data_IF_209799698230
#
_entry.id   IF_209799698230
#
_cell.length_a   1.000
_cell.length_b   1.000
_cell.length_c   1.000
_cell.angle_alpha   90.00
_cell.angle_beta   90.00
_cell.angle_gamma   90.00
#
_symmetry.space_group_name_H-M   'P 1'
#
loop_
_entity.id
_entity.type
_entity.pdbx_description
1 polymer ?
#
# COMPACT_ATOMS: atom_id res chain seq x y z
N UNK A 1 21.63 2.56 -16.36
CA UNK A 1 20.12 1.32 -15.27
C UNK A 1 20.39 2.32 -13.83
N UNK A 2 19.15 3.43 -13.95
CA UNK A 2 18.88 4.33 -13.05
C UNK A 2 18.87 3.46 -11.16
N UNK A 3 19.59 3.85 -10.60
CA UNK A 3 19.47 2.96 -9.28
C UNK A 3 17.99 3.49 -8.38
N UNK A 4 17.94 2.89 -7.92
CA UNK A 4 16.33 3.43 -6.86
C UNK A 4 16.92 4.26 -5.88
N UNK A 5 17.97 4.10 -5.43
CA UNK A 5 19.29 4.97 -4.57
C UNK A 5 19.15 6.38 -5.42
N UNK A 6 18.58 6.67 -6.60
CA UNK A 6 18.99 8.17 -6.80
C UNK A 6 17.68 8.97 -7.05
N UNK A 7 16.96 8.23 -6.39
CA UNK A 7 15.22 8.96 -6.56
C UNK A 7 15.09 9.62 -5.13
N UNK A 8 14.53 11.11 -5.35
CA UNK A 8 14.06 11.97 -4.31
C UNK A 8 14.09 11.29 -3.29
N UNK A 9 14.00 11.49 -2.48
CA UNK A 9 13.09 10.46 -0.99
C UNK A 9 11.75 10.94 -0.73
N UNK A 10 10.78 11.39 -1.24
CA UNK A 10 9.33 11.72 -1.79
C UNK A 10 8.96 11.24 -2.49
N UNK A 11 10.05 11.09 -3.55
CA UNK A 11 9.32 9.87 -4.94
C UNK A 11 9.03 8.43 -3.87
N UNK A 12 10.48 7.89 -3.26
CA UNK A 12 10.56 7.01 -2.86
C UNK A 12 9.50 6.95 -1.98
N UNK A 13 8.99 7.90 -0.95
CA UNK A 13 8.15 7.97 0.14
C UNK A 13 6.88 7.29 -0.54
N UNK A 14 6.43 7.69 -1.77
CA UNK A 14 5.33 7.74 -2.85
C UNK A 14 5.14 5.93 -3.19
N UNK A 15 5.86 5.83 -3.51
CA UNK A 15 6.06 3.94 -4.42
C UNK A 15 6.26 3.51 -2.77
N UNK A 16 6.73 3.63 -2.10
CA UNK A 16 6.79 2.99 -0.65
C UNK A 16 4.55 2.88 0.07
N UNK A 17 4.29 3.80 -0.22
CA UNK A 17 2.98 4.27 -0.08
C UNK A 17 2.07 3.16 -0.81
N UNK A 18 2.09 3.43 -2.11
CA UNK A 18 1.36 2.41 -2.91
C UNK A 18 1.75 1.13 -2.74
N UNK A 19 2.89 0.37 -2.05
CA UNK A 19 3.23 -1.03 -1.59
C UNK A 19 2.33 -2.12 -0.51
N UNK A 20 1.70 -3.05 -0.31
CA UNK A 20 0.91 -3.24 0.63
C UNK A 20 1.68 -3.36 1.98
N UNK A 21 1.74 -3.69 3.05
CA UNK A 21 2.78 -3.22 4.37
C UNK A 21 3.24 -4.50 4.52
N UNK A 22 2.77 -6.20 4.40
CA UNK A 22 3.02 -6.78 3.75
C UNK A 22 4.53 -7.00 3.08
N UNK A 23 4.46 -6.50 2.11
CA UNK A 23 5.25 -6.46 0.83
C UNK A 23 6.50 -6.22 1.46
N UNK A 24 6.39 -4.82 1.99
CA UNK A 24 7.01 -3.51 2.39
C UNK A 24 8.42 -4.18 3.72
N UNK A 25 7.39 -5.04 4.58
CA UNK A 25 8.88 -5.91 5.36
C UNK A 25 9.18 -6.72 5.03
N UNK A 26 9.04 -7.44 4.04
CA UNK A 26 9.74 -8.62 3.02
C UNK A 26 10.59 -7.52 1.97
N UNK A 27 10.90 -6.66 1.73
CA UNK A 27 11.47 -5.85 0.97
C UNK A 27 13.05 -5.60 1.89
N UNK A 28 13.33 -5.70 2.93
CA UNK A 28 14.16 -5.87 4.03
C UNK A 28 15.28 -6.75 3.53
N UNK A 29 14.80 -7.56 2.99
CA UNK A 29 15.91 -8.84 2.54
C UNK A 29 16.45 -8.96 1.28
N UNK A 30 16.41 -7.73 0.31
CA UNK A 30 16.38 -7.55 -0.88
C UNK A 30 18.20 -7.27 -0.78
N UNK A 31 18.59 -6.14 0.23
CA UNK A 31 20.16 -5.85 0.09
C UNK A 31 19.78 -4.95 1.51
N UNK A 32 21.20 -4.61 2.14
CA UNK A 32 21.81 -3.32 3.04
C UNK A 32 20.81 -2.02 3.26
N UNK A 33 20.54 -1.57 1.77
CA UNK A 33 20.49 -0.39 0.76
C UNK A 33 18.55 -0.41 1.32
N UNK A 34 17.96 -1.36 0.88
CA UNK A 34 16.43 -1.41 1.07
C UNK A 34 15.98 -1.62 2.61
N UNK A 35 17.03 -2.20 3.38
CA UNK A 35 16.69 -2.56 4.75
C UNK A 35 16.48 -1.03 5.65
N UNK A 36 18.17 -0.33 5.55
CA UNK A 36 18.06 0.83 5.86
C UNK A 36 16.58 1.93 5.36
N UNK A 37 16.50 2.02 4.29
CA UNK A 37 15.60 2.85 3.59
C UNK A 37 13.98 2.51 4.46
N UNK A 38 13.52 1.01 4.29
CA UNK A 38 12.09 0.52 4.78
C UNK A 38 12.38 0.58 6.40
N UNK A 39 13.03 0.48 6.78
CA UNK A 39 13.63 0.71 8.49
C UNK A 39 13.09 2.24 8.86
N UNK A 40 14.05 3.25 7.73
CA UNK A 40 13.70 4.46 8.23
C UNK A 40 12.31 5.12 8.22
N UNK A 41 11.84 4.53 6.87
CA UNK A 41 10.30 5.02 6.59
C UNK A 41 9.09 4.40 7.71
N UNK A 42 9.45 2.73 8.41
CA UNK A 42 8.79 2.05 8.97
C UNK A 42 8.76 3.17 10.83
N UNK A 43 9.94 3.67 10.99
CA UNK A 43 9.86 4.10 12.08
C UNK A 43 9.44 5.43 12.39
N UNK A 44 9.27 6.26 11.12
CA UNK A 44 7.98 7.53 10.88
C UNK A 44 7.05 7.53 10.89
N UNK A 45 6.11 7.87 12.31
CA UNK A 45 5.02 7.78 12.41
C UNK A 45 4.13 8.70 11.87
N UNK A 46 4.53 9.51 11.02
CA UNK A 46 4.04 9.90 9.82
C UNK A 46 3.61 9.67 8.88
N UNK A 47 4.86 8.51 8.18
CA UNK A 47 4.76 7.67 7.25
C UNK A 47 3.54 6.80 7.22
N UNK A 48 3.86 5.80 8.82
CA UNK A 48 2.91 4.54 9.42
C UNK A 48 1.40 5.58 9.26
N UNK A 49 1.12 6.51 9.61
CA UNK A 49 0.21 6.75 9.61
C UNK A 49 -0.81 7.13 7.84
N UNK A 50 0.01 7.47 7.37
CA UNK A 50 -0.19 8.16 5.83
C UNK A 50 -0.66 6.45 5.54
N UNK A 51 0.20 5.32 5.36
CA UNK A 51 0.19 4.20 4.87
C UNK A 51 -0.97 3.54 5.51
N UNK A 52 -1.36 3.34 6.68
CA UNK A 52 -2.49 2.72 7.36
C UNK A 52 -4.19 3.88 6.56
N UNK A 53 -3.56 4.90 6.52
CA UNK A 53 -5.07 5.76 6.06
C UNK A 53 -5.49 4.99 4.38
N UNK A 54 -4.09 5.04 3.67
CA UNK A 54 -3.94 4.19 2.43
C UNK A 54 -4.93 2.97 1.92
N UNK A 55 -4.45 2.19 3.04
CA UNK A 55 -4.31 1.21 3.38
C UNK A 55 -6.33 0.34 3.51
N UNK A 56 -6.72 1.83 4.34
CA UNK A 56 -7.99 1.75 4.59
C UNK A 56 -8.83 1.71 3.48
N UNK A 57 -8.27 2.76 3.11
CA UNK A 57 -9.47 3.43 1.65
C UNK A 57 -8.70 2.53 0.85
N UNK A 58 -7.86 1.55 0.23
CA UNK A 58 -8.05 0.44 -0.67
C UNK A 58 -9.10 -0.62 0.01
N UNK A 59 -8.93 -0.67 1.38
CA UNK A 59 -9.81 -2.15 1.67
C UNK A 59 -11.71 -1.33 1.93
N UNK A 60 -11.41 -0.18 1.77
CA UNK A 60 -13.16 -0.01 1.61
C UNK A 60 -13.79 0.41 0.17
N UNK A 61 -12.52 0.75 -1.23
CA UNK A 61 -13.24 0.55 -1.83
C UNK A 61 -13.29 -0.66 -2.82
N UNK A 62 -12.58 -2.18 -1.99
CA UNK A 62 -12.51 -3.07 -2.09
C UNK A 62 -14.18 -3.55 -1.82
N UNK A 63 -14.64 -3.02 -0.83
CA UNK A 63 -16.02 -3.54 -0.18
C UNK A 63 -16.83 -2.97 -1.21
N UNK A 64 -17.00 -2.09 -1.64
CA UNK A 64 -17.88 -1.04 -2.96
C UNK A 64 -18.02 -1.78 -3.87
N UNK A 65 -17.07 -2.76 -4.77
CA UNK A 65 -17.19 -3.21 -5.51
C UNK A 65 -17.50 -4.72 -5.35
N UNK A 66 -17.62 -4.96 -4.42
CA UNK A 66 -18.39 -6.59 -4.13
C UNK A 66 -19.80 -6.21 -3.55
N UNK A 67 -20.71 -5.22 -3.90
CA UNK A 67 -22.04 -5.20 -3.63
C UNK A 67 -22.90 -5.38 -4.88
N UNK A 68 -22.87 -6.92 -4.98
CA UNK A 68 -23.35 -7.30 -5.96
C UNK A 68 -24.64 -7.18 -5.56
N UNK A 69 -25.36 -6.33 -7.25
CA UNK A 69 -26.83 -6.46 -7.41
C UNK A 69 -27.37 -7.39 -6.95
N UNK A 70 -28.38 -7.11 -5.54
CA UNK A 70 -28.99 -8.66 -5.01
C UNK A 70 -29.84 -8.97 -6.05
N UNK A 71 -30.56 -9.92 -6.39
CA UNK A 71 -30.99 -10.71 -7.14
C UNK A 71 -32.45 -10.67 -6.68
N UNK A 72 -33.14 -9.68 -7.36
CA UNK A 72 -34.25 -8.98 -7.09
C UNK A 72 -35.17 -10.30 -7.45
N UNK A 73 -35.95 -10.86 -6.47
CA UNK A 73 -37.30 -11.18 -6.91
C UNK A 73 -37.71 -11.45 -8.13
N UNK A 74 -38.10 -12.02 -8.94
CA UNK A 74 -38.96 -11.70 -10.09
C UNK A 74 -40.20 -12.52 -10.29
N UNK A 75 -40.53 -12.85 -9.21
CA UNK A 75 -42.27 -13.71 -9.16
C UNK A 75 -43.09 -13.49 -10.80
N UNK A 76 -43.89 -13.50 -10.99
CA UNK A 76 -45.10 -13.21 -12.00
C UNK A 76 -43.86 -13.26 -13.99
N UNK A 77 -44.41 -14.39 -14.87
CA UNK A 77 -46.23 -14.80 -15.28
C UNK A 77 -46.25 -16.01 -15.53
#
# INVERSE_FOLDING_TARGET
MARFCNLPSEVVEKIMLLVPPNCLVQFKLVNKFWNFCISTFINNPKFVAKHLLMTKIQSSMSLLCFKEPSPGIILSY
#
